data_IF_731006010870
#
_entry.id   IF_731006010870
#
_cell.length_a   1.000
_cell.length_b   1.000
_cell.length_c   1.000
_cell.angle_alpha   90.00
_cell.angle_beta   90.00
_cell.angle_gamma   90.00
#
_symmetry.space_group_name_H-M   'P 1'
#
loop_
_entity.id
_entity.type
_entity.pdbx_description
1 polymer ?
#
# COMPACT_ATOMS: atom_id res chain seq x y z
N UNK A 1 21.53 -6.47 15.88
CA UNK A 1 20.25 -6.04 15.69
C UNK A 1 19.86 -5.02 16.82
N UNK A 2 20.56 -4.85 17.77
CA UNK A 2 20.70 -3.99 18.98
C UNK A 2 20.51 -2.44 18.96
N UNK A 3 20.68 -2.00 17.95
CA UNK A 3 20.75 -0.77 17.81
C UNK A 3 19.97 -0.11 16.53
N UNK A 4 18.80 -0.81 16.65
CA UNK A 4 17.60 -0.72 15.03
C UNK A 4 16.28 0.12 15.63
N UNK A 5 15.52 0.97 15.21
CA UNK A 5 14.66 1.76 16.11
C UNK A 5 13.55 0.68 16.54
N UNK A 6 12.99 1.47 17.76
CA UNK A 6 11.76 0.99 18.13
C UNK A 6 10.39 0.80 17.37
N UNK A 7 10.09 -0.17 16.56
CA UNK A 7 8.60 0.07 15.69
C UNK A 7 7.51 -0.29 16.15
N UNK A 8 7.64 -0.34 17.69
CA UNK A 8 6.60 -1.34 18.31
C UNK A 8 6.39 -3.10 18.05
N UNK A 9 4.92 -3.20 18.25
CA UNK A 9 4.72 -4.78 17.83
C UNK A 9 4.03 -4.97 16.80
N UNK A 10 4.46 -4.79 15.97
CA UNK A 10 3.73 -4.94 14.19
C UNK A 10 4.68 -6.61 14.04
N UNK A 11 3.76 -7.20 13.90
CA UNK A 11 4.13 -8.78 13.18
C UNK A 11 2.85 -9.68 12.36
N UNK A 12 3.32 -9.89 10.81
CA UNK A 12 2.54 -10.55 9.89
C UNK A 12 3.49 -11.82 9.76
N UNK A 13 3.22 -13.14 10.02
CA UNK A 13 3.98 -14.31 9.61
C UNK A 13 3.83 -14.14 8.24
N UNK A 14 5.31 -14.33 7.56
CA UNK A 14 5.14 -14.22 6.00
C UNK A 14 6.48 -14.95 5.52
N UNK A 15 7.47 -15.75 6.78
CA UNK A 15 8.54 -16.27 6.56
C UNK A 15 9.01 -17.21 7.82
N UNK A 16 9.30 -18.25 7.89
CA UNK A 16 10.06 -19.29 9.17
C UNK A 16 11.29 -18.74 9.28
N UNK A 17 12.26 -18.02 8.47
CA UNK A 17 13.26 -17.00 8.91
C UNK A 17 13.37 -16.56 9.48
N UNK A 18 13.43 -16.43 10.24
CA UNK A 18 13.43 -15.38 11.51
C UNK A 18 13.50 -13.59 11.32
N UNK A 19 15.05 -13.93 10.63
CA UNK A 19 15.46 -12.39 10.35
C UNK A 19 14.92 -12.44 9.08
N UNK A 20 14.25 -12.94 8.29
CA UNK A 20 13.47 -12.21 7.07
C UNK A 20 12.13 -12.02 7.87
N UNK A 21 11.92 -12.21 8.73
CA UNK A 21 10.40 -12.04 9.34
C UNK A 21 10.57 -10.97 10.23
N UNK A 22 11.53 -10.50 10.70
CA UNK A 22 11.91 -9.47 11.28
C UNK A 22 12.17 -8.22 10.15
N UNK A 23 12.89 -8.40 9.37
CA UNK A 23 13.17 -7.47 8.09
C UNK A 23 11.96 -6.74 7.53
N UNK A 24 11.08 -8.29 7.33
CA UNK A 24 9.22 -7.82 6.39
C UNK A 24 8.65 -6.71 8.07
N UNK A 25 8.61 -7.04 8.68
CA UNK A 25 7.70 -6.65 9.87
C UNK A 25 7.81 -5.02 9.79
N UNK A 26 8.88 -4.86 9.91
CA UNK A 26 10.12 -3.41 9.85
C UNK A 26 9.60 -2.71 8.41
N UNK A 27 9.83 -3.54 7.17
CA UNK A 27 9.47 -2.78 6.32
C UNK A 27 8.15 -2.45 6.28
N UNK A 28 7.07 -2.97 6.83
CA UNK A 28 5.28 -2.72 6.98
C UNK A 28 5.17 -1.85 7.59
N UNK A 29 5.76 -1.55 8.62
CA UNK A 29 5.77 -0.18 9.42
C UNK A 29 6.05 1.43 9.06
N UNK A 30 7.34 0.84 8.42
CA UNK A 30 8.17 1.98 7.43
C UNK A 30 7.35 1.97 6.10
N UNK A 31 6.57 1.21 5.91
CA UNK A 31 5.49 1.39 4.11
C UNK A 31 4.28 2.44 4.68
N UNK A 32 3.57 1.71 5.97
CA UNK A 32 2.20 2.86 6.59
C UNK A 32 2.94 3.99 7.19
N UNK A 33 4.22 4.09 7.53
CA UNK A 33 4.68 5.52 7.73
C UNK A 33 5.44 6.56 6.33
N UNK A 34 5.00 5.35 5.56
CA UNK A 34 5.71 6.52 4.07
C UNK A 34 6.82 6.88 3.66
N UNK A 35 7.89 6.32 4.99
CA UNK A 35 9.61 6.18 4.81
C UNK A 35 9.30 4.78 3.85
N UNK A 36 9.27 5.24 2.87
CA UNK A 36 9.45 4.32 1.38
C UNK A 36 11.01 3.43 1.47
N UNK A 37 11.92 4.80 1.16
CA UNK A 37 13.14 4.30 1.28
C UNK A 37 13.58 2.97 2.18
N UNK A 38 13.34 3.34 3.44
CA UNK A 38 13.62 2.17 4.70
C UNK A 38 12.90 1.03 4.47
N UNK A 39 11.09 1.34 4.27
CA UNK A 39 10.47 -0.31 3.75
C UNK A 39 11.14 -0.86 2.63
N UNK A 40 12.04 -0.49 1.48
CA UNK A 40 12.40 -0.95 0.62
C UNK A 40 13.67 -1.08 1.17
N UNK A 41 14.86 -0.75 1.51
CA UNK A 41 16.01 -1.51 2.24
C UNK A 41 15.30 -2.72 3.11
N UNK A 42 14.31 -2.95 3.99
CA UNK A 42 14.27 -3.57 5.32
C UNK A 42 13.81 -4.84 4.54
N UNK A 43 12.43 -4.80 3.08
CA UNK A 43 12.31 -5.80 2.33
C UNK A 43 13.46 -6.40 1.40
N UNK A 44 14.55 -5.96 1.09
CA UNK A 44 15.53 -6.08 0.59
C UNK A 44 16.29 -6.91 1.04
N UNK A 45 16.42 -6.60 2.45
CA UNK A 45 17.19 -7.82 3.66
C UNK A 45 16.61 -8.77 4.01
N UNK A 46 14.81 -8.61 3.89
CA UNK A 46 14.29 -9.96 4.01
C UNK A 46 14.18 -10.73 3.28
N UNK A 47 14.21 -10.41 1.70
CA UNK A 47 14.42 -11.28 0.20
C UNK A 47 16.14 -12.06 0.57
N UNK A 48 17.23 -11.03 1.18
CA UNK A 48 18.32 -11.63 1.52
C UNK A 48 18.55 -12.65 2.51
N UNK A 49 17.68 -12.41 3.36
CA UNK A 49 17.54 -13.71 4.48
C UNK A 49 16.53 -14.96 3.84
N UNK A 50 15.77 -14.53 3.23
CA UNK A 50 14.59 -15.96 2.33
C UNK A 50 13.79 -15.09 1.80
N UNK A 51 14.63 -15.71 0.42
CA UNK A 51 14.71 -15.42 -1.24
C UNK A 51 12.70 -16.03 -1.17
N UNK A 52 12.30 -16.68 -0.78
CA UNK A 52 10.62 -17.06 -0.97
C UNK A 52 9.76 -16.27 -0.37
N UNK A 53 10.26 -15.04 0.68
CA UNK A 53 9.37 -14.31 1.34
C UNK A 53 8.71 -13.37 0.11
N UNK A 54 7.64 -13.79 -0.53
CA UNK A 54 6.61 -13.75 -1.49
C UNK A 54 6.53 -12.06 -1.16
N UNK A 55 5.86 -11.92 -0.06
CA UNK A 55 5.21 -10.77 0.55
C UNK A 55 6.01 -8.91 0.31
N UNK A 56 7.50 -9.53 0.46
CA UNK A 56 8.75 -8.48 0.30
C UNK A 56 8.90 -8.45 -1.20
N UNK A 57 8.86 -8.95 -2.17
CA UNK A 57 8.94 -9.09 -3.59
C UNK A 57 7.62 -7.66 -3.87
N UNK A 58 6.31 -8.13 -3.34
CA UNK A 58 5.71 -6.75 -3.60
C UNK A 58 5.40 -6.08 -2.56
N UNK A 59 6.16 -6.05 -1.38
CA UNK A 59 6.56 -4.72 -0.38
C UNK A 59 7.43 -3.49 -1.55
N UNK A 60 8.57 -4.00 -2.10
CA UNK A 60 9.64 -3.39 -2.41
C UNK A 60 8.66 -3.01 -3.98
N UNK A 61 7.84 -3.80 -4.44
CA UNK A 61 7.14 -3.06 -5.80
C UNK A 61 6.13 -1.77 -5.56
N UNK A 62 5.27 -2.17 -4.62
CA UNK A 62 4.13 -1.36 -3.45
C UNK A 62 5.27 -0.17 -3.46
N UNK A 63 6.49 -0.35 -2.51
CA UNK A 63 6.92 1.12 -2.45
C UNK A 63 8.08 2.39 -2.60
N UNK A 64 8.22 1.19 -4.07
CA UNK A 64 8.85 1.88 -5.39
C UNK A 64 7.79 2.87 -6.32
N UNK A 65 6.67 2.50 -6.54
CA UNK A 65 5.03 3.34 -7.00
C UNK A 65 4.86 4.75 -6.17
N UNK A 66 3.97 4.84 -7.00
CA UNK A 66 2.56 6.36 -5.80
C UNK A 66 2.25 5.85 -4.94
N UNK A 67 1.98 6.87 -3.95
CA UNK A 67 1.26 6.79 -2.51
C UNK A 67 0.51 8.30 -2.69
N UNK A 68 -0.28 8.05 -1.59
CA UNK A 68 -1.17 9.23 -1.16
C UNK A 68 -0.58 10.68 -1.49
N UNK A 69 0.73 10.85 -0.72
CA UNK A 69 1.67 12.27 -0.59
C UNK A 69 2.69 12.29 -2.15
N UNK A 70 2.81 11.38 -2.88
CA UNK A 70 3.92 11.47 -4.42
C UNK A 70 2.98 10.44 -4.91
N UNK A 71 1.70 10.80 -5.65
CA UNK A 71 0.67 10.31 -6.81
C UNK A 71 1.79 10.36 -8.05
N UNK A 72 1.23 10.01 -9.05
CA UNK A 72 2.34 9.45 -10.38
C UNK A 72 2.55 10.92 -11.37
N UNK A 73 1.45 12.45 -10.74
CA UNK A 73 1.46 13.49 -11.62
C UNK A 73 2.99 14.48 -10.89
N UNK A 74 3.32 13.89 -9.45
CA UNK A 74 4.24 14.71 -8.71
C UNK A 74 5.61 13.82 -9.04
N UNK A 75 5.89 12.14 -10.08
CA UNK A 75 6.74 11.71 -10.54
C UNK A 75 7.44 12.75 -11.54
N UNK A 76 8.80 12.94 -11.57
CA UNK A 76 9.47 13.97 -12.71
C UNK A 76 9.49 12.98 -13.75
N UNK A 77 9.65 13.32 -14.94
CA UNK A 77 10.19 12.29 -16.33
C UNK A 77 11.07 11.14 -15.63
N UNK A 78 12.20 11.74 -15.19
CA UNK A 78 13.24 10.98 -14.91
C UNK A 78 13.43 9.94 -13.90
N UNK A 79 12.34 9.97 -13.13
CA UNK A 79 11.62 8.78 -12.06
C UNK A 79 10.80 7.70 -12.54
N UNK A 80 9.96 8.37 -13.67
CA UNK A 80 9.27 7.04 -13.88
C UNK A 80 9.81 5.91 -14.43
N UNK A 81 10.99 5.86 -15.22
CA UNK A 81 11.44 4.91 -15.95
C UNK A 81 12.05 4.19 -14.77
N UNK A 82 12.81 4.42 -13.94
CA UNK A 82 13.20 3.68 -12.75
C UNK A 82 12.30 2.98 -12.05
N UNK A 83 11.66 3.44 -11.77
CA UNK A 83 10.27 2.87 -10.49
C UNK A 83 9.17 1.89 -11.41
N UNK A 84 9.30 2.30 -12.87
CA UNK A 84 8.71 0.93 -13.96
C UNK A 84 9.44 0.11 -13.90
N UNK A 85 10.35 0.13 -14.03
CA UNK A 85 11.31 -0.83 -14.46
C UNK A 85 11.96 -1.91 -13.06
N UNK A 86 11.79 -1.12 -11.99
CA UNK A 86 12.12 -1.79 -10.56
C UNK A 86 10.95 -2.35 -10.25
N UNK A 87 9.49 -1.63 -10.49
CA UNK A 87 8.20 -2.40 -9.63
C UNK A 87 8.05 -3.43 -10.82
N UNK A 88 8.15 -3.45 -12.07
CA UNK A 88 8.08 -5.00 -12.77
C UNK A 88 8.99 -5.96 -13.03
N UNK A 89 10.14 -5.37 -12.13
CA UNK A 89 11.22 -6.37 -12.07
C UNK A 89 10.71 -7.23 -10.80
N UNK A 90 10.53 -6.63 -9.23
CA UNK A 90 9.90 -7.34 -8.37
C UNK A 90 8.50 -7.89 -8.58
N UNK A 91 7.58 -7.58 -9.67
CA UNK A 91 6.30 -8.21 -9.31
C UNK A 91 6.87 -9.97 -10.64
N UNK A 92 6.94 -9.69 -11.55
CA UNK A 92 7.84 -10.29 -11.41
C UNK A 92 8.25 -11.86 -11.48
N UNK A 93 9.57 -10.97 -10.17
CA UNK A 93 10.52 -12.33 -9.34
C UNK A 93 9.05 -13.02 -8.58
N UNK A 94 8.30 -12.29 -8.24
CA UNK A 94 7.69 -12.67 -7.06
C UNK A 94 6.59 -13.56 -7.58
N UNK A 95 6.16 -12.98 -8.57
CA UNK A 95 5.41 -13.97 -9.11
C UNK A 95 5.61 -15.62 -9.85
N UNK A 96 7.33 -15.62 -10.56
CA UNK A 96 7.96 -16.82 -10.58
C UNK A 96 8.44 -17.31 -9.23
N UNK A 97 8.18 -17.03 -8.01
CA UNK A 97 8.63 -18.25 -6.91
C UNK A 97 7.89 -19.22 -7.35
N UNK A 98 8.59 -20.89 -6.82
CA UNK A 98 7.99 -21.85 -6.39
C UNK A 98 7.10 -21.78 -4.89
N UNK A 99 5.89 -22.49 -5.65
CA UNK A 99 5.05 -22.99 -3.91
C UNK A 99 4.34 -21.13 -3.25
N UNK A 100 4.40 -20.06 -4.57
CA UNK A 100 3.73 -19.07 -4.70
C UNK A 100 2.60 -18.83 -3.61
N UNK A 101 2.33 -18.74 -1.94
CA UNK A 101 1.15 -18.45 -1.75
C UNK A 101 -0.32 -17.93 -2.38
N UNK A 102 -1.37 -18.37 -2.06
CA UNK A 102 -2.56 -17.76 -3.01
C UNK A 102 -2.73 -15.94 -2.87
N UNK A 103 -2.38 -15.57 -2.04
CA UNK A 103 -3.18 -14.86 -1.29
C UNK A 103 -1.64 -13.32 -2.06
N UNK A 104 -0.35 -13.98 -1.79
CA UNK A 104 0.53 -13.05 -1.94
C UNK A 104 0.29 -13.23 -3.60
N UNK A 105 0.09 -13.92 -4.29
CA UNK A 105 -0.08 -13.86 -6.19
C UNK A 105 -1.13 -13.19 -6.55
N UNK A 106 -2.51 -13.03 -5.60
CA UNK A 106 -3.43 -12.38 -5.84
C UNK A 106 -3.15 -10.64 -5.25
N UNK A 107 -1.87 -10.43 -4.52
CA UNK A 107 -1.49 -8.96 -4.54
C UNK A 107 -0.51 -8.74 -5.46
N UNK A 108 0.36 -9.71 -5.78
CA UNK A 108 1.37 -9.27 -6.89
C UNK A 108 0.96 -9.07 -8.49
N UNK A 109 -0.74 -9.68 -8.96
CA UNK A 109 -1.21 -9.52 -9.81
C UNK A 109 -1.86 -8.43 -9.78
N UNK A 110 -2.46 -7.87 -8.59
CA UNK A 110 -3.09 -6.90 -8.29
C UNK A 110 -2.49 -5.34 -8.55
N UNK A 111 -1.49 -5.55 -7.60
CA UNK A 111 -0.01 -4.50 -8.06
C UNK A 111 0.74 -4.49 -9.63
N UNK A 112 0.36 -5.19 -10.66
CA UNK A 112 0.63 -5.36 -12.00
C UNK A 112 -0.19 -4.59 -12.83
N UNK A 113 -1.28 -4.28 -12.39
CA UNK A 113 -1.78 -3.01 -12.80
C UNK A 113 -1.57 -1.61 -12.68
N UNK A 114 -1.48 -1.72 -11.39
CA UNK A 114 -1.18 -0.44 -11.51
C UNK A 114 0.41 0.28 -11.96
N UNK A 115 1.04 -0.65 -12.33
CA UNK A 115 2.10 0.25 -13.48
C UNK A 115 1.84 -0.39 -15.26
N UNK A 116 2.05 1.14 -15.53
CA UNK A 116 2.40 0.52 -17.51
C UNK A 116 3.00 -0.12 -17.76
N UNK A 117 3.01 -0.63 -18.77
CA UNK A 117 4.40 -1.44 -19.15
C UNK A 117 5.12 0.23 -20.29
N UNK A 118 4.60 0.86 -20.61
CA UNK A 118 4.78 1.90 -21.35
C UNK A 118 5.28 3.06 -20.51
N UNK A 119 6.54 3.79 -20.25
CA UNK A 119 7.03 4.58 -19.65
C UNK A 119 6.72 6.46 -20.10
N UNK A 120 6.49 5.94 -21.60
CA UNK A 120 5.58 7.56 -22.06
C UNK A 120 4.43 8.03 -21.54
N UNK A 121 3.47 7.07 -20.98
CA UNK A 121 2.49 7.22 -20.40
C UNK A 121 1.86 8.71 -19.49
N UNK A 122 1.70 9.49 -19.89
CA UNK A 122 0.90 10.55 -19.45
C UNK A 122 0.03 10.94 -18.43
N UNK A 123 -1.20 9.88 -18.71
CA UNK A 123 -2.61 9.86 -17.73
C UNK A 123 -2.24 8.26 -16.99
N UNK A 124 -2.19 8.09 -15.86
CA UNK A 124 -1.89 7.24 -14.97
C UNK A 124 -3.49 6.86 -14.37
N UNK A 125 -4.36 7.64 -14.49
CA UNK A 125 -5.74 7.70 -13.82
C UNK A 125 -6.10 5.86 -13.85
N UNK A 126 -6.26 5.19 -15.25
CA UNK A 126 -6.58 4.18 -15.59
C UNK A 126 -5.66 3.02 -14.93
N UNK A 127 -4.75 3.22 -14.22
CA UNK A 127 -4.23 2.19 -13.62
C UNK A 127 -3.50 2.57 -12.21
N UNK A 128 -4.16 3.32 -11.74
CA UNK A 128 -4.91 3.53 -10.67
C UNK A 128 -6.26 2.89 -10.45
N UNK A 129 -7.35 3.36 -11.15
CA UNK A 129 -8.25 2.73 -10.90
C UNK A 129 -8.18 1.09 -11.36
N UNK A 130 -7.48 0.63 -12.01
CA UNK A 130 -7.55 -0.70 -12.34
C UNK A 130 -6.70 -1.50 -10.99
N UNK A 131 -5.76 -0.78 -10.08
CA UNK A 131 -5.39 -1.78 -9.11
C UNK A 131 -6.44 -1.48 -7.78
N UNK A 132 -7.43 -0.52 -8.11
CA UNK A 132 -7.94 -0.24 -7.24
C UNK A 132 -9.43 -1.47 -7.14
N UNK A 133 -9.62 -1.43 -8.23
CA UNK A 133 -10.46 -2.09 -9.13
C UNK A 133 -10.25 -4.00 -8.45
N UNK A 134 -8.88 -4.15 -8.66
CA UNK A 134 -8.10 -5.06 -8.85
C UNK A 134 -8.34 -5.57 -6.91
N UNK A 135 -7.62 -4.56 -6.33
CA UNK A 135 -7.59 -4.90 -4.86
C UNK A 135 -9.17 -5.34 -3.80
N UNK A 136 -10.36 -4.79 -4.90
CA UNK A 136 -11.80 -4.80 -4.20
C UNK A 136 -12.17 -6.70 -3.61
N UNK A 137 -11.81 -7.56 -4.99
CA UNK A 137 -12.27 -8.85 -4.41
C UNK A 137 -11.38 -9.60 -3.61
N UNK A 138 -9.63 -8.48 -3.45
CA UNK A 138 -9.14 -9.83 -2.32
C UNK A 138 -9.42 -8.98 -0.88
N UNK A 139 -9.43 -7.63 -0.75
CA UNK A 139 -10.45 -6.98 0.34
C UNK A 139 -11.43 -7.64 0.37
N UNK A 140 -12.44 -8.18 0.00
CA UNK A 140 -13.81 -9.15 0.23
C UNK A 140 -13.40 -10.27 1.06
N UNK A 141 -12.41 -11.04 0.45
CA UNK A 141 -12.00 -12.42 0.56
C UNK A 141 -11.53 -12.48 1.77
N UNK A 142 -10.93 -11.51 2.32
CA UNK A 142 -9.81 -10.95 3.49
C UNK A 142 -10.33 -10.00 4.33
N UNK A 143 -11.69 -9.91 4.65
CA UNK A 143 -11.97 -8.46 5.06
C UNK A 143 -12.01 -8.26 6.64
N UNK A 144 -11.25 -9.22 7.30
CA UNK A 144 -10.92 -9.24 8.80
C UNK A 144 -9.16 -8.82 8.63
N UNK A 145 -8.76 -8.93 7.62
CA UNK A 145 -6.55 -8.49 7.05
C UNK A 145 -6.53 -7.05 7.33
N UNK A 146 -6.06 -6.60 8.34
CA UNK A 146 -5.76 -4.88 8.46
C UNK A 146 -4.93 -4.28 7.51
N UNK A 147 -3.94 -5.09 7.24
CA UNK A 147 -3.13 -4.61 6.31
C UNK A 147 -3.69 -4.41 4.93
N UNK A 148 -4.52 -5.46 4.33
CA UNK A 148 -5.24 -5.41 3.41
C UNK A 148 -6.51 -4.52 2.98
N UNK A 149 -7.11 -4.28 4.38
CA UNK A 149 -8.22 -3.16 4.49
C UNK A 149 -6.88 -2.54 4.14
N UNK A 150 -6.14 -1.57 4.86
CA UNK A 150 -5.15 -0.26 4.84
C UNK A 150 -5.10 -0.32 3.20
N UNK A 151 -4.24 -1.26 2.85
CA UNK A 151 -4.15 -1.48 1.04
C UNK A 151 -5.16 -0.97 0.25
N UNK A 152 -6.10 -1.40 0.67
CA UNK A 152 -7.14 -0.97 -0.46
C UNK A 152 -8.03 0.64 -0.41
N UNK A 153 -8.05 0.48 1.13
CA UNK A 153 -8.35 2.00 1.03
C UNK A 153 -7.60 3.15 0.93
N UNK A 154 -5.98 3.06 0.51
CA UNK A 154 -5.08 3.61 0.01
C UNK A 154 -5.39 3.69 -1.41
N UNK A 155 -5.79 2.44 -1.86
CA UNK A 155 -5.78 2.38 -3.30
C UNK A 155 -7.34 3.13 -3.72
N UNK A 156 -7.92 3.04 -3.09
CA UNK A 156 -8.96 3.88 -3.50
C UNK A 156 -8.71 5.53 -3.27
N UNK A 157 -8.04 6.01 -2.20
CA UNK A 157 -7.87 7.42 -1.87
C UNK A 157 -6.68 7.91 -3.16
N UNK A 158 -5.95 6.85 -3.67
CA UNK A 158 -4.68 7.25 -4.95
C UNK A 158 -5.48 6.98 -6.09
N UNK A 159 -6.98 6.85 -6.33
CA UNK A 159 -7.60 7.50 -7.71
C UNK A 159 -7.99 8.46 -7.52
N UNK A 160 -8.01 9.72 -6.47
CA UNK A 160 -7.87 11.32 -6.63
C UNK A 160 -7.09 11.76 -5.39
N UNK A 161 -5.82 11.51 -5.36
CA UNK A 161 -4.95 11.84 -4.34
C UNK A 161 -4.76 13.46 -4.22
N UNK A 162 -4.89 13.82 -2.87
CA UNK A 162 -5.33 15.32 -2.95
C UNK A 162 -6.54 16.05 -2.90
N UNK A 163 -7.07 15.38 -3.62
CA UNK A 163 -8.50 15.73 -4.28
C UNK A 163 -9.74 14.73 -3.46
N UNK A 164 -9.31 14.51 -2.60
CA UNK A 164 -10.71 13.34 -1.87
C UNK A 164 -12.55 14.09 -1.55
N UNK A 165 -11.63 15.49 -1.23
CA UNK A 165 -13.11 16.39 -0.85
C UNK A 165 -13.14 17.64 -1.83
N UNK A 166 -13.80 18.09 -2.35
CA UNK A 166 -13.99 19.29 -2.77
C UNK A 166 -14.05 20.42 -1.27
N UNK A 167 -13.05 20.91 -0.74
CA UNK A 167 -13.03 21.59 0.22
C UNK A 167 -13.79 22.77 0.34
N UNK A 168 -14.39 23.54 -0.57
CA UNK A 168 -14.85 24.17 -0.46
C UNK A 168 -16.68 24.08 -0.68
N UNK A 169 -17.30 23.15 -0.34
CA UNK A 169 -17.79 22.78 -0.63
C UNK A 169 -18.83 21.59 0.39
N UNK A 170 -17.58 21.27 1.01
CA UNK A 170 -17.64 20.14 1.76
C UNK A 170 -18.22 18.85 1.24
N UNK A 171 -18.02 18.40 -0.09
CA UNK A 171 -18.61 17.79 -0.51
C UNK A 171 -17.65 16.63 -1.22
N UNK A 172 -17.37 15.07 -1.42
CA UNK A 172 -16.82 13.94 -1.88
C UNK A 172 -16.44 14.48 -3.67
N UNK A 173 -15.21 13.86 -3.98
CA UNK A 173 -14.83 14.21 -5.44
C UNK A 173 -15.79 13.26 -5.89
N UNK A 174 -17.11 13.33 -7.02
CA UNK A 174 -17.19 12.58 -7.87
C UNK A 174 -16.65 11.53 -8.60
N UNK A 175 -14.89 11.43 -9.07
CA UNK A 175 -14.35 10.87 -9.73
C UNK A 175 -13.45 9.95 -8.45
N UNK A 176 -13.63 10.12 -7.19
CA UNK A 176 -12.79 9.46 -6.28
C UNK A 176 -13.61 8.07 -5.49
N UNK A 177 -13.08 8.21 -4.40
CA UNK A 177 -13.51 6.96 -3.36
C UNK A 177 -13.48 7.43 -2.26
N UNK A 178 -13.77 8.35 -1.91
CA UNK A 178 -13.59 9.30 -0.63
C UNK A 178 -14.64 8.35 0.58
N UNK A 179 -16.32 8.63 -0.16
CA UNK A 179 -17.02 8.20 1.03
C UNK A 179 -16.94 6.27 0.84
N UNK A 180 -16.80 5.76 0.29
CA UNK A 180 -16.28 4.26 0.13
C UNK A 180 -14.93 3.68 1.12
N UNK A 181 -13.84 4.76 0.93
CA UNK A 181 -13.03 4.79 1.95
C UNK A 181 -13.37 5.50 3.58
N UNK A 182 -13.78 6.09 3.75
CA UNK A 182 -14.55 6.44 4.96
C UNK A 182 -15.12 5.68 5.49
N UNK A 183 -16.43 4.86 4.45
CA UNK A 183 -17.47 3.69 5.22
C UNK A 183 -16.09 2.51 5.89
N UNK A 184 -15.23 1.79 4.95
CA UNK A 184 -14.63 1.00 5.34
C UNK A 184 -13.99 1.28 6.79
N UNK A 185 -13.16 2.48 6.68
CA UNK A 185 -12.36 2.75 7.70
C UNK A 185 -13.00 2.82 9.24
N UNK A 186 -14.50 3.91 9.32
CA UNK A 186 -15.26 3.80 10.16
C UNK A 186 -15.99 2.59 10.83
N UNK A 187 -16.11 1.78 9.64
CA UNK A 187 -16.44 0.03 10.14
C UNK A 187 -15.42 -0.81 11.20
N UNK A 188 -14.27 -0.65 10.72
CA UNK A 188 -12.69 -1.30 10.66
C UNK A 188 -12.65 -0.64 12.26
N UNK A 189 -12.66 0.53 12.74
CA UNK A 189 -12.54 0.79 14.05
C UNK A 189 -13.69 0.50 15.10
N UNK A 190 -14.62 0.44 14.54
CA UNK A 190 -15.90 0.17 15.43
C UNK A 190 -15.55 -1.40 15.48
N UNK A 191 -15.20 -2.61 14.63
CA UNK A 191 -15.71 -3.64 14.35
C UNK A 191 -14.26 -4.38 15.24
N UNK A 192 -13.23 -3.92 15.08
CA UNK A 192 -11.99 -4.13 15.08
C UNK A 192 -11.02 -3.03 16.36
N UNK A 193 -10.83 -3.68 17.51
CA UNK A 193 -9.79 -2.69 18.70
C UNK A 193 -8.49 -2.82 18.29
N UNK A 194 -7.91 -3.97 17.59
CA UNK A 194 -6.61 -3.66 17.25
C UNK A 194 -6.22 -2.44 15.76
N UNK A 195 -7.54 -2.35 15.25
CA UNK A 195 -7.56 -1.17 13.78
C UNK A 195 -6.80 0.58 14.32
N UNK A 196 -7.20 0.37 16.08
CA UNK A 196 -6.42 1.61 16.54
C UNK A 196 -5.37 1.31 17.01
N UNK A 197 -4.74 0.29 17.09
CA UNK A 197 -3.36 0.54 17.11
C UNK A 197 -2.32 -0.29 15.50
N UNK A 198 -3.12 0.20 14.62
CA UNK A 198 -2.90 -0.50 13.11
C UNK A 198 -2.45 1.05 12.35
N UNK A 199 -0.53 1.59 12.81
CA UNK A 199 -0.68 2.31 11.90
C UNK A 199 -1.08 3.14 10.73
N UNK A 200 -0.62 1.98 9.72
CA UNK A 200 -1.50 2.39 8.41
C UNK A 200 -2.84 2.80 8.37
N UNK A 201 -3.62 2.26 8.76
CA UNK A 201 -4.81 2.15 9.39
C UNK A 201 -5.29 4.11 9.78
N UNK A 202 -4.92 4.28 10.73
CA UNK A 202 -4.55 5.33 11.53
C UNK A 202 -3.82 6.49 10.65
N UNK A 203 -3.10 6.58 9.58
CA UNK A 203 -2.31 7.50 8.80
C UNK A 203 -3.76 7.47 7.50
N UNK A 204 -3.88 6.40 6.95
CA UNK A 204 -5.05 6.40 6.01
C UNK A 204 -6.33 7.66 6.67
N UNK A 205 -6.59 6.96 7.42
CA UNK A 205 -7.70 7.76 7.95
C UNK A 205 -7.47 9.42 8.68
N UNK A 206 -6.49 9.85 8.68
CA UNK A 206 -5.71 10.96 9.17
C UNK A 206 -6.05 12.03 7.84
N UNK A 207 -5.51 11.41 6.63
CA UNK A 207 -5.17 11.94 5.10
C UNK A 207 -6.37 11.67 4.58
N UNK A 208 -7.75 11.19 5.01
CA UNK A 208 -9.03 11.20 4.81
C UNK A 208 -9.32 11.86 5.35
N UNK A 209 -9.70 12.01 6.29
CA UNK A 209 -10.63 13.12 7.18
C UNK A 209 -10.01 14.80 7.19
N UNK A 210 -8.69 14.66 7.21
CA UNK A 210 -8.13 16.42 7.37
C UNK A 210 -8.98 17.54 6.40
N UNK A 211 -9.16 17.32 5.27
CA UNK A 211 -9.88 18.32 4.30
C UNK A 211 -11.23 17.72 4.17
N UNK A 212 -11.94 17.10 4.59
CA UNK A 212 -13.05 16.24 4.88
C UNK A 212 -14.14 17.58 5.75
N UNK A 213 -15.34 17.39 5.16
CA UNK A 213 -16.74 18.19 5.95
C UNK A 213 -16.10 18.46 7.46
N UNK A 214 -16.08 16.95 8.10
CA UNK A 214 -16.05 16.59 9.68
C UNK A 214 -13.83 16.25 9.68
N UNK A 215 -13.31 17.30 9.61
CA UNK A 215 -12.42 17.04 10.30
C UNK A 215 -11.81 16.66 11.86
N UNK A 216 -13.21 16.92 12.99
CA UNK A 216 -13.07 17.16 14.10
C UNK A 216 -13.23 15.47 14.32
N UNK A 217 -13.36 14.72 13.36
CA UNK A 217 -13.87 13.01 13.86
C UNK A 217 -12.20 12.51 14.16
N UNK A 218 -11.01 13.37 13.88
CA UNK A 218 -9.82 12.96 13.63
C UNK A 218 -9.17 12.81 15.66
#
# INVERSE_FOLDING_TARGET
MKDYFDLGNYSRTVSENKNSQTWFDRGMVWLFAYNHEEAISCFEKAIEADQKCAFAYWGIAYAVGPNYNKHWEVFTPNEKGPVLEKAHKFIKTGLALPGLPVLEKKLLEALSLRYPENPTVEDFQPYSDAFANAMKPVYQEYSSDLDLICIYVEALMNRTPWRLWNFWKGIPNPKGSALEAMTILENVFEEFPLAWEHAGLLHMYIHLMEMSPHPEKL
#
